data_IF_543973964771
#
_entry.id   IF_543973964771
#
_cell.length_a   1.000
_cell.length_b   1.000
_cell.length_c   1.000
_cell.angle_alpha   90.00
_cell.angle_beta   90.00
_cell.angle_gamma   90.00
#
_symmetry.space_group_name_H-M   'P 1'
#
loop_
_entity.id
_entity.type
_entity.pdbx_description
1 polymer ?
#
# COMPACT_ATOMS: atom_id res chain seq x y z
N UNK A 1 11.84 3.32 11.67
CA UNK A 1 11.11 3.52 10.50
C UNK A 1 11.75 2.12 10.13
N UNK A 2 9.77 1.84 9.60
CA UNK A 2 9.83 0.35 9.49
C UNK A 2 9.37 0.14 7.80
N UNK A 3 10.04 -0.42 7.08
CA UNK A 3 9.08 -0.78 5.37
C UNK A 3 8.63 -2.10 5.44
N UNK A 4 7.25 -2.27 4.66
CA UNK A 4 6.44 -3.57 4.25
C UNK A 4 6.51 -3.45 2.87
N UNK A 5 6.15 -4.59 2.38
CA UNK A 5 6.11 -4.98 1.05
C UNK A 5 5.35 -6.25 1.14
N UNK A 6 3.85 -5.90 0.47
CA UNK A 6 2.89 -6.29 0.23
C UNK A 6 2.58 -6.52 -0.97
N UNK A 7 2.03 -8.22 -1.77
CA UNK A 7 2.15 -8.44 -2.59
C UNK A 7 0.30 -8.70 -2.77
N UNK A 8 -0.62 -8.27 -3.24
CA UNK A 8 -1.95 -8.45 -3.47
C UNK A 8 -2.37 -9.12 -4.73
N UNK A 9 -2.83 -10.01 -4.86
CA UNK A 9 -3.25 -10.82 -6.00
C UNK A 9 -4.90 -10.98 -6.34
N UNK A 10 -5.03 -11.17 -7.40
CA UNK A 10 -6.44 -11.51 -7.48
C UNK A 10 -7.23 -10.80 -8.97
N UNK A 11 -8.66 -10.44 -8.96
CA UNK A 11 -8.92 -9.48 -9.58
C UNK A 11 -8.70 -7.82 -9.09
N UNK A 12 -7.48 -7.47 -9.08
CA UNK A 12 -7.34 -6.08 -8.74
C UNK A 12 -6.83 -5.06 -9.72
N UNK A 13 -6.72 -5.30 -10.65
CA UNK A 13 -6.57 -4.53 -12.15
C UNK A 13 -7.58 -4.28 -13.05
N UNK A 14 -7.39 -3.18 -13.46
CA UNK A 14 -8.64 -2.60 -14.24
C UNK A 14 -10.43 -2.30 -13.17
N UNK A 15 -10.27 -2.16 -12.39
CA UNK A 15 -11.04 -2.29 -11.31
C UNK A 15 -11.04 -0.82 -10.77
N UNK A 16 -10.11 0.16 -10.60
CA UNK A 16 -9.65 0.89 -9.78
C UNK A 16 -9.11 0.85 -8.71
N UNK A 17 -8.75 0.17 -8.40
CA UNK A 17 -7.84 -0.48 -7.10
C UNK A 17 -6.87 0.19 -7.11
N UNK A 18 -6.53 1.15 -7.71
CA UNK A 18 -4.73 1.45 -7.31
C UNK A 18 -5.30 3.08 -6.98
N UNK A 19 -6.51 4.08 -7.33
CA UNK A 19 -6.81 5.13 -6.65
C UNK A 19 -7.58 4.82 -5.31
N UNK A 20 -8.15 3.52 -4.99
CA UNK A 20 -9.02 3.09 -3.86
C UNK A 20 -7.63 2.92 -3.13
N UNK A 21 -6.57 2.17 -3.28
CA UNK A 21 -5.63 2.18 -2.27
C UNK A 21 -4.76 3.62 -1.84
N UNK A 22 -4.47 4.18 -2.89
CA UNK A 22 -4.27 5.47 -2.53
C UNK A 22 -4.94 6.75 -1.64
N UNK A 23 -5.87 6.17 -2.26
CA UNK A 23 -7.43 7.17 -1.15
C UNK A 23 -7.21 6.52 0.57
N UNK A 24 -7.49 5.46 0.70
CA UNK A 24 -7.61 4.76 1.72
C UNK A 24 -5.95 5.23 2.42
N UNK A 25 -4.81 4.71 1.95
CA UNK A 25 -3.21 5.04 2.69
C UNK A 25 -2.99 6.29 2.68
N UNK A 26 -3.70 7.44 2.13
CA UNK A 26 -3.01 8.92 2.52
C UNK A 26 -3.97 9.08 3.63
N UNK A 27 -4.82 8.55 4.68
CA UNK A 27 -5.48 8.10 5.88
C UNK A 27 -4.16 8.46 7.02
N UNK A 28 -3.26 7.80 6.79
CA UNK A 28 -1.76 7.40 7.84
C UNK A 28 -0.79 7.68 7.25
N UNK A 29 0.35 7.81 8.39
CA UNK A 29 1.17 8.50 8.00
C UNK A 29 1.88 7.56 7.48
N UNK A 30 2.29 7.02 6.32
CA UNK A 30 2.84 6.16 5.39
C UNK A 30 2.83 7.10 4.26
N UNK A 31 4.25 6.29 3.64
CA UNK A 31 4.69 7.23 2.55
C UNK A 31 5.03 5.71 1.44
N UNK A 32 5.26 5.92 0.22
CA UNK A 32 5.06 4.52 -0.47
C UNK A 32 4.88 4.64 -2.20
N UNK A 33 4.84 3.29 -2.77
CA UNK A 33 4.38 3.31 -4.29
C UNK A 33 3.51 1.78 -4.04
N UNK A 34 2.65 2.13 -5.36
CA UNK A 34 1.44 1.27 -5.62
C UNK A 34 2.29 1.01 -6.69
N UNK A 35 1.96 -0.21 -7.41
CA UNK A 35 2.53 -0.82 -8.99
C UNK A 35 1.91 -1.95 -9.23
N UNK A 36 1.07 -1.77 -10.14
CA UNK A 36 0.49 -2.85 -10.76
C UNK A 36 1.98 -3.81 -11.52
N UNK A 37 1.58 -5.33 -10.90
CA UNK A 37 2.31 -6.51 -11.57
C UNK A 37 2.16 -6.82 -13.30
N UNK A 38 3.02 -8.13 -13.28
CA UNK A 38 2.70 -8.42 -14.56
C UNK A 38 1.71 -9.66 -15.03
N UNK A 39 1.86 -10.09 -13.75
CA UNK A 39 0.61 -11.18 -13.45
C UNK A 39 -0.77 -10.45 -12.36
N UNK A 40 -1.34 -9.53 -13.10
CA UNK A 40 -2.56 -9.04 -12.84
C UNK A 40 -2.57 -8.43 -11.53
N UNK A 41 -1.42 -8.50 -10.45
CA UNK A 41 -1.63 -8.37 -9.28
C UNK A 41 -0.98 -6.80 -8.99
N UNK A 42 -0.91 -6.44 -7.56
CA UNK A 42 -0.75 -5.07 -7.24
C UNK A 42 0.62 -5.38 -6.04
N UNK A 43 1.52 -4.68 -6.06
CA UNK A 43 2.58 -4.38 -4.82
C UNK A 43 2.86 -3.08 -4.35
N UNK A 44 2.40 -3.06 -3.17
CA UNK A 44 2.63 -1.84 -2.19
C UNK A 44 4.41 -2.59 -1.26
N UNK A 45 4.70 -0.93 -1.74
CA UNK A 45 6.27 -0.70 -0.47
C UNK A 45 5.92 0.63 0.05
N UNK A 46 5.62 0.03 1.24
CA UNK A 46 5.65 1.17 2.05
C UNK A 46 6.45 1.48 3.44
N UNK A 47 6.62 2.97 3.61
CA UNK A 47 7.72 2.95 4.53
C UNK A 47 6.57 3.66 5.71
N UNK A 48 6.52 3.11 6.83
CA UNK A 48 5.95 3.90 7.81
C UNK A 48 6.43 4.61 8.48
N UNK A 49 6.68 6.43 8.95
CA UNK A 49 6.93 7.41 9.92
C UNK A 49 6.36 7.32 11.05
N UNK A 50 7.16 6.20 12.01
CA UNK A 50 7.31 6.43 13.22
C UNK A 50 6.88 6.81 14.10
N UNK A 51 6.17 8.15 13.81
CA UNK A 51 6.03 9.21 14.74
C UNK A 51 5.24 8.12 16.26
N UNK A 52 5.80 7.48 16.52
CA UNK A 52 5.33 6.70 17.44
C UNK A 52 4.17 6.78 18.00
N UNK A 53 3.45 5.82 17.60
CA UNK A 53 2.40 5.47 18.76
C UNK A 53 2.29 3.92 18.89
N UNK A 54 2.42 3.60 19.73
CA UNK A 54 2.41 2.65 20.39
C UNK A 54 1.30 2.79 22.02
N UNK A 55 -0.16 2.05 21.53
CA UNK A 55 -0.78 1.89 22.31
C UNK A 55 -1.46 0.21 22.51
N UNK A 56 -0.99 0.14 23.53
CA UNK A 56 -1.17 -2.11 24.47
C UNK A 56 -2.14 -2.37 23.51
#
# INVERSE_FOLDING_TARGET
MEFAKITITGIVQGVGFRPFLFNFLRTYPITGQIQNTGNLGVTLHLKLDSSHITLV
#
